data_IF_031756041806
#
_entry.id   IF_031756041806
#
_cell.length_a   1.000
_cell.length_b   1.000
_cell.length_c   1.000
_cell.angle_alpha   90.00
_cell.angle_beta   90.00
_cell.angle_gamma   90.00
#
_symmetry.space_group_name_H-M   'P 1'
#
loop_
_entity.id
_entity.type
_entity.pdbx_description
1 polymer ?
#
# COMPACT_ATOMS: atom_id res chain seq x y z
N UNK A 1 -14.00 -7.91 20.32
CA UNK A 1 -12.45 -8.40 20.41
C UNK A 1 -12.40 -9.87 21.09
N UNK A 2 -11.74 -10.50 20.45
CA UNK A 2 -11.81 -12.42 21.16
C UNK A 2 -10.21 -12.14 21.37
N UNK A 3 -9.54 -12.60 22.71
CA UNK A 3 -8.43 -12.58 22.66
C UNK A 3 -7.78 -14.09 23.08
N UNK A 4 -7.24 -14.42 23.05
CA UNK A 4 -6.36 -15.97 23.58
C UNK A 4 -5.07 -15.63 23.44
N UNK A 5 -4.69 -15.66 25.31
CA UNK A 5 -3.56 -15.49 25.56
C UNK A 5 -3.03 -16.61 26.28
N UNK A 6 -2.54 -17.91 26.23
CA UNK A 6 -2.20 -19.14 26.42
C UNK A 6 -0.99 -18.74 27.97
N UNK A 7 -0.31 -18.04 27.59
CA UNK A 7 1.35 -18.23 27.91
C UNK A 7 1.48 -16.84 28.76
N UNK A 8 0.40 -15.84 28.49
CA UNK A 8 0.02 -14.91 29.82
C UNK A 8 1.13 -13.48 29.57
N UNK A 9 1.34 -13.24 28.01
CA UNK A 9 2.16 -12.41 27.79
C UNK A 9 1.73 -10.73 27.84
N UNK A 10 2.13 -10.21 28.83
CA UNK A 10 2.13 -9.28 29.35
C UNK A 10 2.98 -7.74 29.00
N UNK A 11 4.36 -8.60 28.54
CA UNK A 11 5.24 -7.43 28.26
C UNK A 11 5.62 -8.14 26.76
N UNK A 12 6.36 -7.44 25.68
CA UNK A 12 6.74 -7.43 24.81
C UNK A 12 8.26 -6.39 24.23
N UNK A 13 8.79 -6.90 23.73
CA UNK A 13 9.79 -5.51 22.88
C UNK A 13 9.86 -5.73 21.47
N UNK A 14 9.41 -7.23 21.11
CA UNK A 14 9.41 -6.99 19.52
C UNK A 14 7.99 -7.87 19.28
N UNK A 15 7.11 -7.76 18.30
CA UNK A 15 5.47 -8.49 17.88
C UNK A 15 5.82 -8.26 16.44
N UNK A 16 5.66 -9.72 16.24
CA UNK A 16 5.75 -10.21 14.85
C UNK A 16 3.83 -10.47 14.77
N UNK A 17 3.23 -9.45 13.92
CA UNK A 17 2.10 -9.42 14.10
C UNK A 17 1.70 -10.08 12.12
N UNK A 18 0.52 -10.99 12.54
CA UNK A 18 0.21 -11.21 11.19
C UNK A 18 -1.03 -11.37 10.87
N UNK A 19 -1.48 -10.35 10.18
CA UNK A 19 -2.94 -10.43 9.89
C UNK A 19 -2.98 -11.39 9.18
N UNK A 20 -4.90 -11.97 9.30
CA UNK A 20 -5.61 -12.74 8.76
C UNK A 20 -6.87 -12.84 8.31
N UNK A 21 -7.66 -13.68 7.14
CA UNK A 21 -8.86 -14.04 6.84
C UNK A 21 -9.04 -14.92 5.83
N UNK A 22 -9.40 -16.25 6.71
CA UNK A 22 -9.31 -17.58 5.77
C UNK A 22 -8.37 -18.19 5.61
N UNK A 23 -7.65 -18.30 6.36
CA UNK A 23 -5.83 -18.40 6.12
C UNK A 23 -5.16 -19.70 6.46
N UNK A 24 -6.18 -20.50 6.54
CA UNK A 24 -6.15 -22.30 7.25
C UNK A 24 -4.98 -22.64 6.76
N UNK A 25 -4.90 -22.37 5.41
CA UNK A 25 -4.31 -23.19 4.13
C UNK A 25 -2.88 -23.09 4.24
N UNK A 26 -2.87 -21.52 4.67
CA UNK A 26 -1.54 -20.70 4.44
C UNK A 26 -0.98 -20.10 5.83
N UNK A 27 -1.25 -20.01 6.98
CA UNK A 27 -0.96 -19.36 7.74
C UNK A 27 0.55 -19.81 8.32
N UNK A 28 0.35 -21.41 8.95
CA UNK A 28 1.13 -21.75 9.12
C UNK A 28 2.89 -22.32 8.70
N UNK A 29 2.75 -21.51 7.75
CA UNK A 29 4.25 -21.56 7.42
C UNK A 29 4.67 -19.87 7.26
N UNK A 30 4.23 -19.03 7.29
CA UNK A 30 4.67 -17.33 7.57
C UNK A 30 4.78 -17.88 9.09
N UNK A 31 3.96 -18.09 10.47
CA UNK A 31 4.16 -18.43 11.59
C UNK A 31 5.39 -18.67 12.13
N UNK A 32 5.73 -20.29 11.09
CA UNK A 32 7.24 -21.04 11.31
C UNK A 32 8.28 -20.56 10.57
N UNK A 33 8.56 -19.32 9.73
CA UNK A 33 9.03 -18.24 9.37
C UNK A 33 9.58 -16.94 10.58
N UNK A 34 7.80 -16.53 10.96
CA UNK A 34 8.22 -15.64 12.27
C UNK A 34 9.25 -16.23 13.48
N UNK A 35 8.79 -17.58 13.87
CA UNK A 35 9.43 -18.06 15.24
C UNK A 35 10.80 -18.20 15.00
N UNK A 36 11.43 -18.81 13.75
CA UNK A 36 12.83 -18.46 13.30
C UNK A 36 13.36 -17.28 13.45
N UNK A 37 13.23 -16.50 12.40
CA UNK A 37 13.32 -15.45 12.53
C UNK A 37 13.56 -14.53 13.78
N UNK A 38 12.93 -14.77 14.77
CA UNK A 38 12.93 -13.97 16.04
C UNK A 38 14.23 -15.15 16.64
N UNK A 39 14.03 -16.22 16.72
CA UNK A 39 15.50 -17.12 17.60
C UNK A 39 16.45 -16.65 17.20
N UNK A 40 16.77 -16.49 15.64
CA UNK A 40 17.90 -16.20 15.18
C UNK A 40 18.82 -14.84 15.47
N UNK A 41 17.44 -13.97 15.25
CA UNK A 41 18.15 -12.37 15.17
C UNK A 41 17.59 -11.45 16.33
N UNK A 42 16.59 -11.79 16.61
CA UNK A 42 16.41 -11.36 18.38
C UNK A 42 16.04 -12.38 19.55
N UNK A 43 16.98 -13.39 19.53
CA UNK A 43 16.61 -14.02 20.95
C UNK A 43 17.03 -13.53 22.54
N UNK A 44 17.57 -12.38 22.54
CA UNK A 44 17.96 -11.34 23.69
C UNK A 44 16.76 -10.52 23.79
N UNK A 45 15.77 -10.10 22.83
CA UNK A 45 14.55 -9.79 23.09
C UNK A 45 13.11 -10.65 23.60
N UNK A 46 12.69 -10.33 24.32
CA UNK A 46 11.15 -10.30 24.87
C UNK A 46 9.97 -10.09 23.35
N UNK A 47 10.03 -11.58 23.15
CA UNK A 47 9.05 -11.08 21.60
C UNK A 47 7.64 -11.91 21.95
N UNK A 48 6.77 -11.43 20.76
CA UNK A 48 5.66 -12.83 20.88
C UNK A 48 5.30 -12.30 19.42
N UNK A 49 4.69 -13.82 18.69
CA UNK A 49 3.81 -13.79 17.64
C UNK A 49 2.39 -13.78 17.75
N UNK A 50 1.84 -12.32 17.24
CA UNK A 50 0.46 -12.39 17.18
C UNK A 50 -0.48 -12.57 16.02
N UNK A 51 -1.19 -13.14 15.89
CA UNK A 51 -2.42 -13.52 14.75
C UNK A 51 -3.74 -12.26 15.17
N UNK A 52 -3.90 -11.38 14.21
CA UNK A 52 -4.62 -10.52 14.13
C UNK A 52 -5.39 -10.76 13.45
N UNK A 53 -6.79 -12.05 13.51
CA UNK A 53 -7.77 -12.42 12.30
C UNK A 53 -9.24 -11.57 12.44
N UNK A 54 -9.99 -11.89 11.56
CA UNK A 54 -10.85 -11.09 11.09
C UNK A 54 -12.51 -12.38 11.31
N UNK A 55 -12.17 -12.98 12.35
CA UNK A 55 -13.36 -13.85 12.54
C UNK A 55 -13.36 -15.20 11.76
N UNK A 56 -12.80 -15.79 11.38
CA UNK A 56 -11.87 -16.54 10.05
C UNK A 56 -12.82 -17.81 10.48
N UNK A 57 -13.49 -18.13 9.59
CA UNK A 57 -14.76 -19.78 10.08
C UNK A 57 -13.99 -20.98 9.10
N UNK A 58 -12.44 -20.55 8.88
CA UNK A 58 -12.19 -21.83 8.20
C UNK A 58 -10.99 -22.63 9.00
N UNK A 59 -10.85 -22.18 10.08
CA UNK A 59 -10.18 -22.92 10.88
C UNK A 59 -9.01 -22.48 11.19
N UNK A 60 -8.82 -21.00 10.51
CA UNK A 60 -7.40 -20.42 10.76
C UNK A 60 -6.76 -20.27 12.09
N UNK A 61 -7.52 -19.69 13.24
CA UNK A 61 -7.28 -19.73 14.63
C UNK A 61 -6.44 -21.13 14.94
N UNK A 62 -7.56 -21.91 14.96
CA UNK A 62 -6.91 -23.59 15.32
C UNK A 62 -5.52 -23.81 15.00
N UNK A 63 -5.61 -23.49 13.48
CA UNK A 63 -3.85 -23.66 12.64
C UNK A 63 -2.74 -23.28 13.01
N UNK A 64 -2.72 -21.38 13.45
CA UNK A 64 -2.20 -20.92 13.91
C UNK A 64 -1.97 -21.27 15.79
N UNK A 65 -2.73 -21.68 16.09
CA UNK A 65 -2.11 -22.13 17.53
C UNK A 65 -1.78 -23.68 17.59
N UNK A 66 -1.93 -24.65 16.79
CA UNK A 66 -1.33 -25.29 16.52
C UNK A 66 0.17 -25.57 15.82
N UNK A 67 0.78 -24.55 15.32
CA UNK A 67 2.12 -24.30 14.90
C UNK A 67 3.24 -24.63 16.18
N UNK A 68 4.15 -25.40 16.32
CA UNK A 68 4.92 -25.43 17.27
C UNK A 68 5.89 -24.22 17.12
N UNK A 69 6.14 -23.24 17.88
CA UNK A 69 6.58 -22.07 18.40
C UNK A 69 7.49 -22.47 19.79
N UNK A 70 8.71 -21.78 20.00
CA UNK A 70 9.49 -21.55 21.02
C UNK A 70 9.23 -19.78 21.42
N UNK A 71 8.81 -18.87 20.73
CA UNK A 71 8.18 -17.93 20.77
C UNK A 71 6.54 -17.68 20.95
N UNK A 72 6.47 -17.55 22.10
CA UNK A 72 5.00 -17.04 22.73
C UNK A 72 3.99 -16.79 21.80
N UNK A 73 2.53 -17.08 21.60
CA UNK A 73 1.60 -17.00 20.90
C UNK A 73 0.63 -16.15 21.19
N UNK A 74 -0.27 -15.31 20.48
CA UNK A 74 -1.34 -14.67 21.20
C UNK A 74 -1.84 -14.49 19.73
N UNK A 75 -3.74 -14.88 20.25
CA UNK A 75 -4.99 -14.78 19.31
C UNK A 75 -5.13 -13.53 19.24
N UNK A 76 -6.00 -12.78 18.05
CA UNK A 76 -7.10 -11.75 18.87
C UNK A 76 -7.65 -11.41 17.81
N UNK A 77 -8.95 -12.12 17.67
CA UNK A 77 -10.24 -11.67 16.56
C UNK A 77 -10.52 -10.61 16.89
N UNK A 78 -11.23 -9.70 15.45
CA UNK A 78 -12.42 -8.71 15.43
C UNK A 78 -13.83 -9.80 15.91
N UNK A 79 -14.93 -8.79 16.73
CA UNK A 79 -15.79 -9.44 16.36
C UNK A 79 -16.45 -10.64 15.46
N UNK A 80 -17.62 -10.97 15.38
CA UNK A 80 -18.35 -11.38 14.33
C UNK A 80 -18.90 -10.29 13.48
N UNK A 81 -18.41 -10.49 12.14
CA UNK A 81 -19.80 -9.64 11.13
C UNK A 81 -18.09 -8.53 11.11
N UNK A 82 -17.14 -8.08 11.46
CA UNK A 82 -16.04 -6.98 10.98
C UNK A 82 -14.92 -7.87 10.67
N UNK A 83 -14.74 -7.18 9.40
CA UNK A 83 -13.46 -7.71 8.89
C UNK A 83 -12.94 -6.55 7.96
N UNK A 84 -12.13 -6.80 7.49
CA UNK A 84 -11.19 -5.40 6.82
C UNK A 84 -9.62 -5.54 7.31
N UNK A 85 -8.66 -5.51 6.32
CA UNK A 85 -7.45 -5.53 6.65
C UNK A 85 -7.01 -4.12 8.42
N UNK A 86 -7.81 -3.18 7.92
CA UNK A 86 -7.46 -2.14 8.56
C UNK A 86 -7.95 -2.62 10.25
N UNK A 87 -8.89 -3.22 10.39
CA UNK A 87 -9.42 -3.58 11.56
C UNK A 87 -8.51 -4.67 12.31
N UNK A 88 -7.32 -5.65 11.48
CA UNK A 88 -6.43 -5.88 11.95
C UNK A 88 -5.73 -5.46 12.61
N UNK A 89 -5.27 -4.59 11.95
CA UNK A 89 -4.21 -3.53 12.33
C UNK A 89 -4.40 -2.70 13.36
N UNK A 90 -5.99 -2.40 13.30
CA UNK A 90 -6.11 -1.72 14.63
C UNK A 90 -6.24 -3.19 16.23
N UNK A 91 -7.07 -3.56 16.15
CA UNK A 91 -5.92 -4.69 17.08
C UNK A 91 -4.66 -5.00 17.57
N UNK A 92 -3.89 -5.10 16.13
CA UNK A 92 -2.20 -5.22 16.51
C UNK A 92 -1.97 -3.41 17.13
N UNK A 93 -2.26 -2.26 16.52
CA UNK A 93 -2.40 -1.24 17.72
C UNK A 93 -2.32 -1.16 18.79
N UNK A 94 -3.56 -1.56 19.23
CA UNK A 94 -4.11 -1.58 20.35
C UNK A 94 -2.83 -2.42 21.77
N UNK A 95 -3.02 -3.32 20.95
CA UNK A 95 -2.18 -4.75 21.72
C UNK A 95 -0.56 -4.38 21.85
N UNK A 96 0.08 -3.53 20.13
CA UNK A 96 1.63 -3.17 20.60
C UNK A 96 1.74 -1.88 21.68
N UNK A 97 0.59 -1.58 21.74
CA UNK A 97 0.43 -0.75 22.95
C UNK A 97 0.52 -1.02 24.32
N UNK A 98 -0.85 -2.17 24.47
CA UNK A 98 -0.37 -2.71 25.50
C UNK A 98 0.61 -3.42 26.15
N UNK A 99 1.36 -4.26 25.31
CA UNK A 99 2.62 -4.47 25.85
C UNK A 99 3.98 -3.67 25.82
N UNK A 100 3.46 -2.70 25.70
CA UNK A 100 4.92 -1.98 25.46
C UNK A 100 5.68 -1.64 24.36
N UNK A 101 5.24 -2.57 23.18
CA UNK A 101 6.16 -2.90 22.07
C UNK A 101 7.24 -2.30 21.84
N UNK A 102 8.28 -2.07 21.16
CA UNK A 102 9.55 -0.99 20.84
C UNK A 102 9.37 -1.38 19.51
N UNK A 103 9.17 -2.41 18.96
CA UNK A 103 9.44 -2.88 17.36
C UNK A 103 8.41 -3.74 16.99
N UNK A 104 7.45 -3.18 15.83
CA UNK A 104 6.46 -4.29 15.61
C UNK A 104 6.72 -4.53 14.25
N UNK A 105 6.85 -5.79 13.61
CA UNK A 105 7.03 -6.32 12.20
C UNK A 105 5.50 -7.36 11.73
N UNK A 106 5.34 -6.87 11.07
CA UNK A 106 4.42 -7.25 9.96
C UNK A 106 4.33 -8.01 8.92
N UNK A 107 3.73 -9.11 8.67
CA UNK A 107 3.91 -10.02 7.75
C UNK A 107 2.75 -10.61 7.29
N UNK A 108 2.31 -10.89 6.09
CA UNK A 108 0.91 -11.23 5.33
C UNK A 108 0.77 -12.61 5.84
N UNK A 109 -0.06 -13.27 6.07
CA UNK A 109 -0.52 -14.57 6.38
C UNK A 109 -0.04 -15.74 4.95
N UNK A 110 -0.44 -15.20 4.10
CA UNK A 110 -0.60 -15.66 2.72
C UNK A 110 0.60 -15.86 1.82
N UNK A 111 1.79 -15.68 2.77
CA UNK A 111 3.42 -15.29 1.97
C UNK A 111 3.93 -16.79 1.88
N UNK A 112 4.63 -16.70 1.16
CA UNK A 112 4.44 -18.24 0.51
C UNK A 112 6.03 -18.08 0.02
N UNK A 113 6.93 -17.05 0.05
CA UNK A 113 8.45 -16.77 0.14
C UNK A 113 9.23 -15.92 1.19
N UNK A 114 8.41 -15.92 2.31
CA UNK A 114 8.80 -14.87 3.80
C UNK A 114 10.05 -16.34 4.00
N UNK A 115 10.71 -15.30 4.49
CA UNK A 115 11.90 -16.30 4.94
C UNK A 115 12.43 -15.14 6.50
N UNK A 116 13.61 -16.13 7.43
CA UNK A 116 13.73 -15.31 8.62
C UNK A 116 14.05 -14.24 8.71
N UNK A 117 15.08 -13.94 7.52
CA UNK A 117 15.57 -12.61 7.13
C UNK A 117 15.15 -11.72 6.93
N UNK A 118 13.36 -11.52 6.56
CA UNK A 118 12.11 -10.24 6.42
C UNK A 118 12.05 -10.27 7.91
N UNK A 119 12.07 -11.08 8.66
CA UNK A 119 11.95 -10.22 10.49
C UNK A 119 13.35 -9.37 10.56
N UNK A 120 14.27 -9.75 10.44
CA UNK A 120 15.48 -9.30 10.67
C UNK A 120 15.19 -7.75 10.27
N UNK A 121 15.23 -7.96 8.66
CA UNK A 121 15.15 -6.97 7.71
C UNK A 121 14.39 -5.61 8.18
N UNK A 122 13.23 -6.20 8.38
CA UNK A 122 11.97 -5.30 9.18
C UNK A 122 12.15 -4.92 10.36
N UNK A 123 12.92 -5.99 11.09
CA UNK A 123 12.69 -5.73 12.94
C UNK A 123 14.03 -4.55 13.24
N UNK A 124 15.04 -4.90 12.47
CA UNK A 124 16.41 -3.92 13.33
C UNK A 124 16.57 -2.64 13.01
N UNK A 125 15.98 -2.26 12.16
CA UNK A 125 16.19 -0.96 11.62
C UNK A 125 15.17 -0.75 13.00
N UNK A 126 14.62 -1.12 13.38
CA UNK A 126 13.62 -0.19 14.65
C UNK A 126 14.16 -0.11 15.72
N UNK A 127 14.65 -1.27 16.24
CA UNK A 127 15.74 -0.65 17.51
C UNK A 127 17.12 -0.17 16.93
N UNK A 128 16.91 0.83 15.90
CA UNK A 128 18.18 1.54 15.55
C UNK A 128 17.66 2.94 15.44
N UNK A 129 16.53 3.23 15.72
CA UNK A 129 16.06 4.45 15.73
C UNK A 129 14.96 5.05 14.72
N UNK A 130 14.94 3.64 13.29
CA UNK A 130 13.69 4.00 12.55
C UNK A 130 12.47 4.15 13.16
N UNK A 131 11.40 4.68 12.70
CA UNK A 131 10.12 4.66 13.25
C UNK A 131 9.33 4.01 12.24
N UNK A 132 9.16 3.80 10.81
CA UNK A 132 8.52 2.39 9.97
C UNK A 132 9.98 2.37 8.94
N UNK A 133 9.74 1.14 8.31
CA UNK A 133 10.33 -0.20 7.55
C UNK A 133 9.67 -0.39 6.37
N UNK A 134 9.62 0.23 5.29
CA UNK A 134 8.67 -0.05 4.40
C UNK A 134 9.36 -1.38 3.57
N UNK A 135 8.87 -2.10 2.74
CA UNK A 135 9.33 -2.93 2.35
C UNK A 135 9.75 -2.95 1.13
N UNK A 136 11.23 -3.50 0.37
CA UNK A 136 11.12 -3.63 -0.89
C UNK A 136 11.80 -4.60 -1.76
N UNK A 137 10.66 -5.20 -2.43
CA UNK A 137 10.40 -6.81 -3.12
C UNK A 137 11.21 -6.38 -4.28
N UNK A 138 11.40 -7.84 -5.23
CA UNK A 138 11.48 -7.95 -6.38
C UNK A 138 10.49 -7.89 -7.27
N UNK A 139 9.89 -7.15 -8.20
CA UNK A 139 8.41 -7.76 -8.35
C UNK A 139 8.34 -7.70 -10.24
N UNK A 140 8.00 -8.19 -10.92
CA UNK A 140 7.64 -8.42 -11.96
C UNK A 140 6.86 -6.97 -12.92
N UNK A 141 7.59 -6.49 -13.66
CA UNK A 141 7.43 -5.17 -14.33
C UNK A 141 5.62 -4.96 -14.35
N UNK A 142 4.83 -6.21 -13.97
CA UNK A 142 3.22 -5.73 -14.66
C UNK A 142 2.40 -6.12 -13.28
N UNK A 143 3.22 -6.43 -12.13
CA UNK A 143 2.54 -6.65 -11.08
C UNK A 143 2.73 -4.88 -10.00
N UNK A 144 2.05 -4.94 -9.16
CA UNK A 144 1.76 -4.11 -8.37
C UNK A 144 1.20 -2.47 -9.04
N UNK A 145 0.30 -2.68 -9.92
CA UNK A 145 0.05 -1.11 -10.72
C UNK A 145 -0.41 -0.43 -10.14
N UNK A 146 -1.17 -0.53 -9.28
CA UNK A 146 -1.63 0.77 -8.17
C UNK A 146 -0.27 1.50 -7.79
N UNK A 147 0.36 0.53 -6.81
CA UNK A 147 1.70 0.95 -6.32
C UNK A 147 2.77 1.56 -7.47
N UNK A 148 2.97 1.47 -8.41
CA UNK A 148 3.50 1.78 -9.81
C UNK A 148 3.19 2.91 -10.54
N UNK A 149 1.68 2.83 -10.73
CA UNK A 149 1.13 4.03 -11.13
C UNK A 149 0.32 5.06 -10.65
N UNK A 150 0.09 5.06 -9.80
CA UNK A 150 -0.34 5.53 -8.55
C UNK A 150 -0.15 6.16 -7.07
N UNK A 151 0.15 5.24 -6.52
CA UNK A 151 0.37 5.34 -4.88
C UNK A 151 2.12 5.64 -4.84
N UNK A 152 2.87 5.09 -5.65
CA UNK A 152 4.23 5.51 -5.10
C UNK A 152 4.70 7.26 -5.98
N UNK A 153 3.77 7.17 -7.05
CA UNK A 153 4.02 8.31 -7.88
C UNK A 153 3.40 9.72 -6.72
N UNK A 154 2.40 9.42 -6.27
CA UNK A 154 1.57 10.53 -5.57
C UNK A 154 2.22 10.83 -4.60
N UNK A 155 2.43 8.95 -3.33
CA UNK A 155 2.79 9.91 -2.57
C UNK A 155 4.54 10.63 -2.32
N UNK A 156 5.16 10.26 -3.40
CA UNK A 156 6.78 10.60 -3.73
C UNK A 156 6.55 12.56 -4.35
N UNK A 157 5.31 12.38 -5.22
CA UNK A 157 5.31 13.76 -5.65
C UNK A 157 4.61 14.98 -3.97
N UNK A 158 3.44 14.31 -3.38
CA UNK A 158 3.12 15.18 -2.68
C UNK A 158 3.99 14.92 -1.05
N UNK A 159 4.71 14.00 -0.75
CA UNK A 159 5.18 13.77 0.75
C UNK A 159 6.58 13.91 0.53
N UNK A 160 7.36 13.95 -0.71
CA UNK A 160 9.12 14.28 -1.27
C UNK A 160 10.05 13.56 -0.33
N UNK A 161 9.05 11.72 -0.14
CA UNK A 161 9.70 10.56 0.46
C UNK A 161 9.72 9.59 -0.61
N UNK A 162 10.95 9.19 -0.74
CA UNK A 162 10.61 7.76 -1.85
C UNK A 162 10.99 6.72 -1.58
N UNK A 163 9.45 6.20 -0.85
CA UNK A 163 8.85 5.13 -0.52
C UNK A 163 8.56 3.88 -1.45
N UNK A 164 9.22 3.41 -2.19
CA UNK A 164 8.63 2.29 -3.02
C UNK A 164 7.18 2.07 -3.57
N UNK A 165 7.26 1.11 -1.80
CA UNK A 165 5.91 0.45 -1.95
C UNK A 165 5.50 0.94 -0.66
N UNK A 166 4.45 1.79 -0.97
CA UNK A 166 4.00 2.87 0.35
C UNK A 166 2.78 1.75 0.44
N UNK A 167 2.11 1.26 -0.27
CA UNK A 167 1.31 0.22 0.26
C UNK A 167 1.57 -1.36 0.33
N UNK A 168 2.97 -1.59 0.64
CA UNK A 168 3.40 -2.85 1.08
C UNK A 168 2.76 -3.60 2.30
N UNK A 169 2.23 -4.91 2.16
CA UNK A 169 1.94 -5.64 2.83
C UNK A 169 2.56 -6.20 4.08
N UNK A 170 3.85 -6.26 4.04
CA UNK A 170 4.79 -6.56 5.17
C UNK A 170 5.89 -5.26 5.31
N UNK A 171 5.71 -4.95 6.78
CA UNK A 171 6.56 -3.32 6.92
C UNK A 171 6.62 -4.21 8.51
N UNK A 172 7.81 -2.49 8.85
CA UNK A 172 8.22 -2.38 10.41
C UNK A 172 7.52 -1.14 10.69
N UNK A 173 7.12 -0.86 11.85
CA UNK A 173 6.52 -0.06 12.50
C UNK A 173 7.09 0.17 14.25
N UNK A 174 7.73 1.24 14.60
CA UNK A 174 8.12 1.72 16.35
C UNK A 174 6.81 1.34 17.62
N UNK A 175 7.13 0.62 18.66
CA UNK A 175 5.42 1.14 19.37
C UNK A 175 4.64 2.60 19.34
N UNK A 176 6.04 3.44 19.39
CA UNK A 176 5.61 4.89 19.56
C UNK A 176 4.57 5.24 18.32
N UNK A 177 4.76 4.98 17.08
CA UNK A 177 4.13 4.91 15.91
C UNK A 177 2.68 4.24 15.94
N UNK A 178 2.90 3.00 16.42
CA UNK A 178 1.49 2.37 16.96
C UNK A 178 0.57 3.20 17.64
N UNK A 179 1.23 3.50 18.87
CA UNK A 179 0.16 4.81 19.60
C UNK A 179 -0.85 5.92 18.22
N UNK A 180 0.81 6.83 17.89
CA UNK A 180 -0.03 7.98 16.64
C UNK A 180 -0.86 6.99 16.14
N UNK A 181 -1.50 5.63 15.48
CA UNK A 181 -2.00 5.26 14.40
C UNK A 181 -3.00 4.71 15.22
N UNK A 182 -3.26 4.03 16.53
CA UNK A 182 -4.38 3.97 17.11
C UNK A 182 -4.92 5.41 17.78
N UNK A 183 -3.92 6.19 18.23
CA UNK A 183 -4.55 7.74 18.46
C UNK A 183 -5.36 8.23 17.61
N UNK A 184 -4.99 8.50 16.19
CA UNK A 184 -5.32 9.37 15.25
C UNK A 184 -6.89 9.44 14.51
N UNK A 185 -7.31 10.38 14.65
CA UNK A 185 -8.80 11.02 14.41
C UNK A 185 -9.02 10.49 12.62
N UNK A 186 -7.76 10.62 11.96
CA UNK A 186 -7.86 10.18 10.24
C UNK A 186 -8.51 9.02 10.20
N UNK A 187 -9.16 8.21 10.95
CA UNK A 187 -9.65 6.62 10.75
C UNK A 187 -11.27 6.66 10.53
N UNK A 188 -11.10 5.77 9.11
CA UNK A 188 -12.49 5.91 8.42
C UNK A 188 -12.43 4.65 7.85
N UNK A 189 -14.01 4.53 7.49
CA UNK A 189 -14.39 2.61 6.69
C UNK A 189 -13.22 2.12 5.51
N UNK A 190 -12.63 3.07 4.67
CA UNK A 190 -11.55 2.83 3.91
C UNK A 190 -10.17 2.36 4.44
N UNK A 191 -9.98 2.87 5.59
CA UNK A 191 -9.10 2.57 6.50
C UNK A 191 -9.25 1.15 7.33
N UNK A 192 -10.30 1.59 7.46
CA UNK A 192 -10.72 -0.23 8.06
C UNK A 192 -10.62 -1.81 7.20
N UNK A 193 -9.93 -1.37 5.97
CA UNK A 193 -10.57 -1.78 4.93
C UNK A 193 -8.40 -1.64 4.37
N UNK A 194 -8.72 -2.12 2.85
CA UNK A 194 -7.37 -1.95 2.15
C UNK A 194 -6.64 -0.44 2.06
N UNK A 195 -7.65 0.46 2.62
CA UNK A 195 -6.50 2.16 2.93
C UNK A 195 -5.12 1.78 3.71
N UNK A 196 -5.24 1.02 4.59
CA UNK A 196 -4.63 1.34 6.28
C UNK A 196 -2.95 1.07 5.35
N UNK A 197 -2.67 0.58 4.38
CA UNK A 197 -1.54 0.58 4.39
C UNK A 197 -0.73 1.73 3.63
N UNK A 198 -1.74 2.91 2.57
CA UNK A 198 -1.03 3.95 2.37
C UNK A 198 -1.49 5.15 3.55
N UNK A 199 -2.42 4.86 4.07
CA UNK A 199 -2.73 5.51 5.62
C UNK A 199 -1.42 5.66 6.45
N UNK A 200 -0.65 4.10 6.92
CA UNK A 200 0.25 4.44 7.38
C UNK A 200 1.25 4.84 7.05
N UNK A 201 1.59 4.82 5.92
CA UNK A 201 2.81 5.28 5.12
C UNK A 201 2.68 6.73 5.37
N UNK A 202 1.68 6.77 4.98
CA UNK A 202 1.07 8.80 5.08
C UNK A 202 1.51 9.24 6.18
N UNK A 203 1.05 9.00 7.46
CA UNK A 203 1.00 9.41 8.81
C UNK A 203 2.46 8.93 8.90
N UNK A 204 3.10 8.18 8.83
CA UNK A 204 4.81 7.87 9.16
C UNK A 204 5.76 8.97 8.31
N UNK A 205 5.33 9.72 7.30
CA UNK A 205 6.06 10.36 6.79
C UNK A 205 5.64 11.66 7.09
N UNK A 206 4.08 12.18 7.66
CA UNK A 206 3.39 13.57 7.50
C UNK A 206 4.01 13.87 9.12
N UNK A 207 4.18 13.12 9.75
CA UNK A 207 4.55 12.84 11.66
C UNK A 207 6.58 13.05 11.09
N UNK A 208 6.94 13.21 10.69
CA UNK A 208 8.72 13.46 10.00
C UNK A 208 8.99 12.42 10.55
N UNK A 209 8.85 11.10 10.98
CA UNK A 209 9.43 9.94 10.89
C UNK A 209 10.70 9.30 10.62
N UNK A 210 11.40 9.20 11.24
CA UNK A 210 12.30 8.35 10.58
C UNK A 210 11.86 7.34 9.43
N UNK A 211 12.06 7.47 8.37
CA UNK A 211 11.54 6.01 7.48
C UNK A 211 12.73 5.37 6.66
N UNK A 212 12.86 4.25 6.95
CA UNK A 212 13.95 3.47 5.74
C UNK A 212 12.88 2.35 4.79
N UNK A 213 13.66 1.91 4.08
CA UNK A 213 13.30 1.09 3.52
C UNK A 213 13.81 -0.22 3.68
N UNK A 214 13.77 -1.73 3.96
CA UNK A 214 14.34 -2.96 3.90
C UNK A 214 14.51 -3.87 2.33
N UNK A 215 15.56 -4.14 2.03
CA UNK A 215 15.42 -5.22 0.63
C UNK A 215 15.16 -6.62 1.07
N UNK A 216 14.33 -7.21 0.50
CA UNK A 216 13.71 -8.59 1.31
C UNK A 216 13.92 -9.36 0.51
N UNK A 217 15.31 -9.54 -0.45
CA UNK A 217 15.58 -10.12 -1.38
C UNK A 217 14.75 -11.20 -2.49
N UNK A 218 13.23 -11.23 -1.76
CA UNK A 218 12.74 -12.61 -3.26
C UNK A 218 11.53 -11.58 -3.58
N UNK A 219 10.97 -12.21 -4.76
CA UNK A 219 9.88 -11.90 -4.86
C UNK A 219 8.64 -11.96 -3.74
N UNK A 220 7.63 -11.07 -3.45
CA UNK A 220 6.75 -11.72 -2.93
C UNK A 220 5.82 -12.60 -3.83
N UNK A 221 5.58 -13.31 -3.20
CA UNK A 221 4.89 -14.83 -3.46
C UNK A 221 3.45 -14.74 -2.75
N UNK A 222 2.25 -14.29 -3.27
CA UNK A 222 0.99 -14.56 -2.49
C UNK A 222 0.12 -15.31 -3.26
N UNK A 223 -1.33 -15.02 -2.80
CA UNK A 223 -2.07 -16.16 -3.36
C UNK A 223 -2.56 -14.93 -4.21
N UNK A 224 -2.71 -15.70 -5.74
CA UNK A 224 -3.43 -14.83 -6.77
C UNK A 224 -4.58 -14.53 -6.51
N UNK A 225 -5.22 -13.47 -6.40
CA UNK A 225 -6.39 -12.48 -6.24
C UNK A 225 -7.04 -12.66 -7.80
N UNK A 226 -8.28 -12.86 -7.32
CA UNK A 226 -9.27 -12.80 -8.90
C UNK A 226 -9.53 -10.79 -8.75
N UNK A 227 -8.62 -10.58 -10.51
CA UNK A 227 -8.51 -9.31 -10.15
C UNK A 227 -9.77 -8.44 -11.02
N UNK A 228 -10.41 -9.45 -10.82
CA UNK A 228 -12.29 -9.05 -11.48
C UNK A 228 -12.82 -8.72 -10.48
N UNK A 229 -13.08 -10.42 -9.32
CA UNK A 229 -13.81 -9.67 -8.15
C UNK A 229 -13.21 -8.37 -7.16
N UNK A 230 -11.82 -8.16 -6.76
CA UNK A 230 -11.43 -7.46 -5.80
C UNK A 230 -10.79 -5.97 -6.29
N UNK A 231 -10.29 -5.60 -7.68
CA UNK A 231 -9.85 -5.13 -7.19
C UNK A 231 -10.62 -3.30 -7.69
N UNK A 232 -12.03 -3.31 -7.39
CA UNK A 232 -12.50 -2.01 -7.75
C UNK A 232 -12.89 -1.66 -6.33
N UNK A 233 -13.19 -2.49 -5.50
CA UNK A 233 -13.06 -1.99 -3.84
C UNK A 233 -11.85 -1.89 -3.24
N UNK A 234 -10.83 -2.64 -3.53
CA UNK A 234 -9.82 -2.19 -3.59
C UNK A 234 -8.88 -1.12 -3.61
N UNK A 235 -8.92 -0.63 -5.28
CA UNK A 235 -8.87 0.16 -5.74
C UNK A 235 -9.78 2.01 -5.02
N UNK A 236 -10.65 1.53 -4.97
CA UNK A 236 -12.07 2.74 -3.91
C UNK A 236 -11.11 2.81 -2.73
N UNK A 237 -10.74 2.01 -1.86
CA UNK A 237 -10.10 2.39 -0.47
C UNK A 237 -8.85 2.53 -0.42
N UNK A 238 -8.30 2.17 -1.25
CA UNK A 238 -7.01 2.72 -1.21
C UNK A 238 -6.64 4.35 -2.32
N UNK A 239 -7.46 4.62 -3.47
CA UNK A 239 -7.33 6.11 -3.91
C UNK A 239 -7.98 6.98 -3.06
N UNK A 240 -9.27 6.42 -2.25
CA UNK A 240 -10.33 7.46 -1.70
C UNK A 240 -9.52 8.02 -0.51
N UNK A 241 -8.81 7.04 0.01
CA UNK A 241 -8.05 7.36 1.46
C UNK A 241 -6.22 8.39 0.96
N UNK A 242 -5.41 7.95 -0.38
CA UNK A 242 -5.04 9.10 -0.83
C UNK A 242 -5.56 10.51 -0.88
N UNK A 243 -7.00 10.30 -1.49
CA UNK A 243 -7.64 11.58 -1.93
C UNK A 243 -7.77 12.67 -0.40
N UNK A 244 -8.06 11.58 0.19
CA UNK A 244 -8.57 12.37 1.53
C UNK A 244 -7.87 12.75 2.53
N UNK A 245 -6.17 12.18 2.72
CA UNK A 245 -5.22 12.35 3.23
C UNK A 245 -4.34 13.80 2.50
N UNK A 246 -4.87 14.14 1.21
CA UNK A 246 -4.20 15.08 0.73
C UNK A 246 -5.32 16.29 1.19
N UNK A 247 -6.15 16.11 1.47
CA UNK A 247 -7.22 17.55 2.16
C UNK A 247 -6.13 17.72 3.63
N UNK A 248 -6.23 16.28 4.19
CA UNK A 248 -5.77 16.39 5.67
C UNK A 248 -4.55 17.38 5.73
N UNK A 249 -3.33 17.17 4.57
CA UNK A 249 -2.18 17.31 4.92
C UNK A 249 -1.77 18.41 3.68
N UNK A 250 -2.29 19.37 3.40
CA UNK A 250 -2.07 20.33 2.37
C UNK A 250 -1.75 21.23 2.80
N UNK A 251 -1.30 21.92 4.28
CA UNK A 251 -0.49 22.46 5.09
C UNK A 251 1.21 21.92 4.73
N UNK A 252 0.84 20.12 4.60
CA UNK A 252 2.55 19.86 4.34
C UNK A 252 3.00 19.61 3.00
N UNK A 253 2.28 19.23 2.07
CA UNK A 253 2.44 18.70 0.76
C UNK A 253 2.53 19.95 0.06
N UNK A 254 1.94 21.38 -0.17
CA UNK A 254 2.24 22.34 -0.61
C UNK A 254 3.49 22.82 -1.06
N UNK A 255 4.04 22.51 0.15
CA UNK A 255 5.87 23.08 0.14
C UNK A 255 6.55 21.95 -0.16
N UNK A 256 6.05 21.19 -0.28
CA UNK A 256 6.96 19.98 -0.90
C UNK A 256 7.68 19.87 -2.57
N UNK A 257 8.89 20.33 -2.66
CA UNK A 257 8.99 20.45 -3.98
C UNK A 257 9.72 19.45 -5.08
N UNK A 258 9.86 18.39 -3.94
CA UNK A 258 11.09 17.42 -4.83
C UNK A 258 11.13 15.96 -3.83
N UNK A 259 11.36 15.45 -3.65
CA UNK A 259 11.44 13.83 -3.16
C UNK A 259 12.67 13.43 -2.58
N UNK A 260 13.28 12.91 -1.93
CA UNK A 260 14.46 12.79 -1.39
C UNK A 260 14.62 10.78 -1.07
N UNK A 261 16.00 10.57 -1.30
CA UNK A 261 15.84 9.05 -1.27
C UNK A 261 15.14 8.89 0.06
N UNK A 262 15.54 7.76 0.55
CA UNK A 262 14.91 7.00 1.81
C UNK A 262 16.28 5.37 1.85
N UNK A 263 16.64 5.88 3.65
CA UNK A 263 17.78 4.86 3.56
C UNK A 263 17.52 3.38 2.91
N UNK A 264 18.20 2.72 2.61
CA UNK A 264 17.87 1.34 2.90
C UNK A 264 18.93 0.47 3.45
N UNK A 265 18.12 -0.88 4.41
CA UNK A 265 18.33 -1.82 4.80
C UNK A 265 18.39 -3.16 4.37
N UNK A 266 19.72 -3.79 5.01
CA UNK A 266 19.84 -5.36 4.33
C UNK A 266 20.21 -5.05 3.06
N UNK A 267 20.63 -4.56 2.68
CA UNK A 267 21.47 -4.60 0.92
C UNK A 267 22.42 -5.86 0.84
N UNK A 268 22.51 -6.73 0.03
CA UNK A 268 22.75 -7.88 0.21
C UNK A 268 22.32 -8.81 -1.01
N UNK A 269 23.47 -9.59 -1.89
CA UNK A 269 23.37 -10.02 -2.84
C UNK A 269 22.40 -11.49 -2.60
N UNK A 270 21.11 -10.83 -2.56
CA UNK A 270 20.46 -12.38 -2.37
C UNK A 270 19.98 -12.72 -3.92
N UNK A 271 19.59 -14.44 -3.70
CA UNK A 271 19.44 -14.78 -4.64
C UNK A 271 18.21 -13.91 -5.44
N UNK A 272 18.47 -13.37 -6.59
CA UNK A 272 17.26 -12.88 -7.56
C UNK A 272 16.56 -13.84 -8.12
N UNK A 273 15.48 -14.63 -7.13
CA UNK A 273 14.75 -15.45 -7.87
C UNK A 273 13.86 -14.65 -8.84
N UNK A 274 13.70 -14.68 -9.91
CA UNK A 274 12.73 -13.84 -10.70
C UNK A 274 11.66 -14.06 -10.26
N UNK A 275 10.29 -13.11 -10.46
CA UNK A 275 9.25 -12.89 -9.87
C UNK A 275 8.53 -13.67 -11.43
N UNK A 276 7.28 -14.29 -10.62
CA UNK A 276 6.66 -15.66 -11.78
C UNK A 276 5.92 -14.24 -12.91
N UNK A 277 5.77 -14.54 -14.09
CA UNK A 277 5.25 -14.22 -15.19
C UNK A 277 3.51 -13.49 -14.88
N UNK A 278 3.24 -12.35 -15.45
CA UNK A 278 1.95 -11.89 -15.07
C UNK A 278 1.53 -11.67 -16.52
N UNK A 279 0.30 -12.30 -16.80
CA UNK A 279 -0.45 -11.99 -17.81
C UNK A 279 -1.58 -11.08 -18.01
N UNK A 280 -0.84 -10.07 -19.31
CA UNK A 280 -2.15 -8.83 -19.26
C UNK A 280 -2.76 -8.82 -20.39
N UNK A 281 -4.18 -8.82 -20.50
CA UNK A 281 -4.94 -8.95 -21.68
C UNK A 281 -4.88 -6.77 -22.23
N UNK A 282 -4.28 -6.70 -23.45
CA UNK A 282 -4.56 -5.34 -23.73
C UNK A 282 -5.46 -5.20 -24.14
N UNK A 283 -6.72 -6.30 -24.84
CA UNK A 283 -7.81 -5.99 -25.18
C UNK A 283 -9.02 -5.76 -24.51
N UNK A 284 -8.60 -6.38 -23.34
CA UNK A 284 -9.73 -6.10 -22.09
C UNK A 284 -9.57 -4.84 -21.40
N UNK A 285 -8.31 -4.46 -21.21
CA UNK A 285 -7.85 -3.15 -20.96
C UNK A 285 -8.65 -1.94 -21.57
N UNK A 286 -8.45 -1.79 -22.92
CA UNK A 286 -8.28 -1.24 -23.99
C UNK A 286 -10.44 -0.89 -24.05
N UNK A 287 -11.01 -1.99 -23.98
CA UNK A 287 -12.37 -2.58 -23.95
C UNK A 287 -12.60 -1.65 -22.52
N UNK A 288 -11.97 -1.52 -21.68
CA UNK A 288 -12.76 -0.87 -20.58
C UNK A 288 -12.89 0.40 -20.27
N UNK A 289 -11.47 0.74 -20.72
CA UNK A 289 -11.18 2.33 -21.09
C UNK A 289 -12.31 3.00 -21.94
N UNK A 290 -12.49 1.89 -22.90
CA UNK A 290 -13.41 2.79 -24.27
C UNK A 290 -14.76 2.85 -23.48
N UNK A 291 -15.47 1.78 -23.13
CA UNK A 291 -16.26 1.80 -22.28
C UNK A 291 -16.34 3.08 -20.83
N UNK A 292 -15.62 3.38 -19.99
CA UNK A 292 -15.65 4.17 -19.11
C UNK A 292 -15.97 5.77 -19.82
N UNK A 293 -15.78 5.69 -21.50
CA UNK A 293 -16.59 7.15 -21.92
C UNK A 293 -17.37 7.41 -21.78
N UNK A 294 -18.37 5.68 -21.96
CA UNK A 294 -19.97 6.23 -21.88
C UNK A 294 -20.40 6.00 -20.55
N UNK A 295 -19.45 5.05 -19.60
CA UNK A 295 -19.97 5.20 -18.21
C UNK A 295 -20.13 7.07 -17.19
N UNK A 296 -18.62 7.05 -17.15
CA UNK A 296 -18.83 8.57 -17.12
C UNK A 296 -18.03 9.51 -17.47
N UNK A 297 -18.32 9.57 -19.00
CA UNK A 297 -18.06 10.95 -19.83
C UNK A 297 -18.48 12.29 -19.19
N UNK A 298 -19.27 12.27 -18.49
CA UNK A 298 -20.28 13.65 -18.07
C UNK A 298 -19.10 13.90 -16.50
N UNK A 299 -19.12 12.44 -16.14
CA UNK A 299 -18.01 12.97 -14.63
C UNK A 299 -16.84 13.44 -14.63
N UNK A 300 -16.01 12.99 -15.97
CA UNK A 300 -14.89 13.38 -16.29
C UNK A 300 -15.30 14.98 -16.77
N UNK A 301 -15.94 15.51 -17.37
CA UNK A 301 -16.49 16.42 -18.20
C UNK A 301 -16.34 18.16 -16.51
N UNK A 302 -16.95 17.17 -15.80
CA UNK A 302 -17.26 17.94 -14.33
C UNK A 302 -15.93 18.70 -13.52
N UNK A 303 -15.06 17.35 -13.54
CA UNK A 303 -13.97 17.08 -12.07
C UNK A 303 -13.07 17.79 -12.93
N UNK A 304 -12.34 17.46 -14.36
CA UNK A 304 -11.34 17.98 -15.39
C UNK A 304 -11.26 19.27 -15.23
N UNK A 305 -10.23 19.95 -15.76
CA UNK A 305 -10.23 21.18 -16.07
C UNK A 305 -10.18 20.50 -17.84
N UNK A 306 -10.77 21.85 -18.62
CA UNK A 306 -11.06 21.78 -20.20
C UNK A 306 -9.66 21.29 -20.57
N UNK A 307 -8.35 21.69 -20.32
CA UNK A 307 -7.52 21.48 -21.45
C UNK A 307 -6.88 19.77 -20.88
N UNK A 308 -7.36 19.21 -19.42
CA UNK A 308 -6.79 18.25 -19.43
C UNK A 308 -8.20 17.10 -19.91
N UNK A 309 -9.36 17.37 -19.80
CA UNK A 309 -10.19 16.79 -20.39
C UNK A 309 -10.28 16.71 -22.08
N UNK A 310 -10.06 17.84 -22.87
CA UNK A 310 -9.84 17.81 -24.28
C UNK A 310 -8.90 16.63 -24.60
N UNK A 311 -7.36 16.74 -23.95
CA UNK A 311 -6.52 16.02 -24.26
C UNK A 311 -7.19 14.34 -23.93
N UNK A 312 -8.27 14.17 -22.69
CA UNK A 312 -8.97 12.54 -22.22
C UNK A 312 -9.40 12.48 -23.41
N UNK A 313 -10.28 12.98 -23.91
CA UNK A 313 -10.98 12.96 -25.67
C UNK A 313 -10.14 12.77 -26.98
N UNK A 314 -9.38 13.38 -26.68
CA UNK A 314 -8.14 12.90 -27.88
C UNK A 314 -7.62 11.40 -27.78
N UNK A 315 -7.19 11.27 -26.56
CA UNK A 315 -6.44 9.99 -26.20
C UNK A 315 -7.59 8.61 -26.81
N UNK A 316 -8.96 8.93 -26.55
CA UNK A 316 -10.05 8.30 -26.29
C UNK A 316 -10.74 7.89 -28.08
N UNK A 317 -9.75 8.54 -28.96
CA UNK A 317 -10.16 8.39 -30.17
C UNK A 317 -9.37 7.46 -30.89
N UNK A 318 -8.21 7.45 -30.14
CA UNK A 318 -6.86 6.28 -30.68
C UNK A 318 -7.26 4.65 -30.78
N UNK A 319 -6.74 4.05 -31.76
CA UNK A 319 -7.18 2.66 -31.96
C UNK A 319 -6.20 2.11 -31.32
N UNK A 320 -6.40 0.95 -30.65
CA UNK A 320 -5.41 0.16 -29.70
C UNK A 320 -4.00 0.10 -30.18
N UNK A 321 -3.59 -0.07 -30.92
CA UNK A 321 -2.40 0.02 -31.82
C UNK A 321 -1.34 1.13 -31.48
N UNK A 322 -1.84 2.27 -31.67
CA UNK A 322 -1.57 3.56 -31.62
C UNK A 322 -1.65 4.06 -30.45
N UNK A 323 -2.57 3.27 -29.23
CA UNK A 323 -2.93 3.89 -27.87
C UNK A 323 -1.51 4.25 -27.09
N UNK A 324 -1.53 5.54 -26.46
CA UNK A 324 -0.71 6.20 -26.15
C UNK A 324 -1.28 7.15 -24.64
N UNK A 325 -1.10 6.85 -23.49
CA UNK A 325 -1.37 7.58 -22.36
C UNK A 325 -0.52 8.58 -21.40
N UNK A 326 -0.21 9.66 -21.94
CA UNK A 326 1.18 9.88 -21.57
C UNK A 326 0.81 10.18 -19.87
N UNK A 327 2.12 10.47 -19.30
CA UNK A 327 2.47 10.62 -17.93
C UNK A 327 2.02 11.55 -17.24
N UNK A 328 2.12 13.02 -17.87
CA UNK A 328 1.65 14.14 -18.02
C UNK A 328 0.36 14.44 -17.78
N UNK A 329 -0.37 13.69 -18.62
CA UNK A 329 -1.59 14.00 -18.72
C UNK A 329 -2.24 12.84 -17.63
N UNK A 330 -1.75 11.76 -17.19
CA UNK A 330 -2.14 11.02 -16.03
C UNK A 330 -1.85 11.84 -14.71
N UNK A 331 -1.32 12.58 -14.49
CA UNK A 331 -0.46 13.26 -13.45
C UNK A 331 -1.69 14.15 -12.99
N UNK A 332 -1.69 14.85 -14.08
CA UNK A 332 -2.28 16.19 -14.11
C UNK A 332 -4.25 16.06 -13.88
N UNK A 333 -4.61 14.35 -14.20
CA UNK A 333 -5.68 13.98 -14.09
C UNK A 333 -5.95 13.44 -12.59
N UNK A 334 -5.49 13.18 -11.95
CA UNK A 334 -5.51 12.64 -10.88
C UNK A 334 -5.45 13.75 -9.61
N UNK A 335 -4.56 14.78 -10.38
CA UNK A 335 -4.70 15.91 -9.61
C UNK A 335 -5.68 16.79 -9.43
N UNK A 336 -7.08 16.74 -10.68
CA UNK A 336 -7.72 17.59 -11.23
C UNK A 336 -9.12 16.24 -9.74
N UNK A 337 -9.04 15.13 -9.94
CA UNK A 337 -9.68 14.19 -9.57
C UNK A 337 -9.69 14.42 -8.07
N UNK A 338 -8.16 14.65 -7.47
CA UNK A 338 -7.87 15.19 -6.25
C UNK A 338 -8.59 16.53 -5.54
N UNK A 339 -8.88 17.34 -6.52
CA UNK A 339 -8.96 18.70 -6.26
C UNK A 339 -11.15 18.46 -6.29
N UNK A 340 -11.33 17.68 -6.84
CA UNK A 340 -13.15 17.71 -7.22
C UNK A 340 -13.35 16.70 -5.85
N UNK A 341 -12.68 15.61 -5.42
CA UNK A 341 -12.74 14.84 -4.25
C UNK A 341 -12.69 15.35 -2.63
N UNK A 342 -12.32 16.93 -2.81
CA UNK A 342 -12.27 17.88 -1.69
C UNK A 342 -13.32 18.83 -1.50
N UNK A 343 -13.71 19.24 -3.31
CA UNK A 343 -14.55 20.42 -3.50
C UNK A 343 -15.89 20.34 -4.11
N UNK A 344 -16.01 19.04 -5.01
CA UNK A 344 -17.12 19.03 -5.62
C UNK A 344 -18.30 18.30 -4.71
N UNK A 345 -19.50 18.37 -4.99
CA UNK A 345 -20.75 18.08 -4.46
C UNK A 345 -20.57 16.46 -4.69
N UNK A 346 -19.88 16.24 -5.91
CA UNK A 346 -20.44 15.04 -6.34
C UNK A 346 -19.58 13.62 -5.37
N UNK A 347 -20.53 12.56 -5.56
CA UNK A 347 -20.57 11.30 -4.87
C UNK A 347 -19.14 10.92 -5.11
N UNK A 348 -18.17 10.57 -3.57
CA UNK A 348 -17.45 10.49 -3.92
C UNK A 348 -16.59 9.59 -3.91
N UNK A 349 -17.13 8.08 -4.25
CA UNK A 349 -16.92 6.81 -4.20
C UNK A 349 -17.53 6.71 -5.80
N UNK A 350 -18.54 7.72 -6.54
CA UNK A 350 -18.54 7.72 -8.25
C UNK A 350 -17.26 8.48 -8.46
N UNK A 351 -16.63 9.49 -7.89
CA UNK A 351 -15.38 9.93 -8.70
C UNK A 351 -14.35 9.19 -8.54
N UNK A 352 -14.12 8.27 -7.59
CA UNK A 352 -13.29 7.26 -7.16
C UNK A 352 -13.48 6.11 -8.69
N UNK A 353 -14.34 5.34 -8.86
CA UNK A 353 -15.11 4.55 -9.21
C UNK A 353 -14.77 5.28 -11.00
N UNK A 354 -15.18 6.19 -11.38
CA UNK A 354 -14.87 6.71 -12.12
C UNK A 354 -13.22 6.84 -13.16
N UNK A 355 -12.46 6.74 -12.16
CA UNK A 355 -11.20 6.54 -12.39
C UNK A 355 -10.01 5.21 -12.70
N UNK A 356 -11.32 4.04 -12.33
CA UNK A 356 -10.69 2.63 -12.94
C UNK A 356 -10.74 2.42 -14.34
N UNK A 357 -11.37 2.82 -15.08
CA UNK A 357 -11.24 2.70 -16.27
C UNK A 357 -10.07 3.54 -17.00
N UNK A 358 -9.86 4.70 -16.48
CA UNK A 358 -8.54 5.64 -16.86
C UNK A 358 -7.34 5.18 -16.70
N UNK A 359 -7.90 4.11 -15.28
CA UNK A 359 -6.45 3.44 -14.66
C UNK A 359 -6.11 2.47 -15.80
N UNK A 360 -7.35 1.63 -15.87
CA UNK A 360 -6.77 0.68 -17.12
C UNK A 360 -6.23 1.25 -18.32
N UNK A 361 -6.64 2.42 -19.09
CA UNK A 361 -5.63 3.01 -20.37
C UNK A 361 -4.13 3.47 -19.39
N UNK A 362 -4.13 3.85 -18.43
CA UNK A 362 -2.69 3.97 -18.11
C UNK A 362 -1.99 2.90 -18.48
N UNK A 363 -2.80 1.76 -17.45
CA UNK A 363 -2.23 0.28 -17.70
C UNK A 363 -1.27 0.12 -18.99
N UNK A 364 -2.46 -0.39 -19.71
CA UNK A 364 -2.42 -0.49 -20.84
C UNK A 364 -1.69 0.24 -21.56
N UNK A 365 -1.40 1.60 -21.83
CA UNK A 365 0.19 2.28 -22.30
C UNK A 365 0.85 1.88 -21.48
N UNK A 366 1.29 1.76 -20.09
CA UNK A 366 2.65 1.21 -19.70
C UNK A 366 2.74 -0.24 -19.88
N UNK A 367 1.97 -1.40 -20.13
CA UNK A 367 2.40 -2.46 -20.31
C UNK A 367 3.04 -2.72 -22.33
N UNK A 368 2.17 -2.20 -23.27
CA UNK A 368 2.90 -1.48 -24.27
C UNK A 368 4.33 -0.86 -24.12
N UNK A 369 4.82 0.19 -23.04
CA UNK A 369 5.81 1.30 -23.18
C UNK A 369 6.99 -0.10 -22.71
N UNK A 370 6.32 -0.91 -21.79
CA UNK A 370 7.25 -1.88 -21.16
C UNK A 370 7.61 -3.59 -21.98
N UNK A 371 7.08 -3.01 -23.06
CA UNK A 371 7.18 -4.48 -24.10
C UNK A 371 8.24 -5.00 -24.33
N UNK A 372 9.39 -5.92 -23.80
CA UNK A 372 10.41 -6.40 -24.21
C UNK A 372 11.65 -5.87 -23.39
N UNK A 373 11.24 -4.64 -22.73
CA UNK A 373 12.22 -4.18 -21.57
C UNK A 373 12.46 -5.13 -20.23
N UNK A 374 13.85 -4.79 -19.61
CA UNK A 374 13.99 -5.90 -18.52
C UNK A 374 13.18 -5.46 -17.48
N UNK A 375 13.66 -5.92 -15.82
CA UNK A 375 13.09 -5.23 -14.69
C UNK A 375 13.61 -4.11 -14.41
N UNK A 376 15.08 -4.13 -14.29
CA UNK A 376 15.72 -2.83 -14.21
C UNK A 376 15.36 -2.22 -15.54
N UNK A 377 14.90 -1.60 -16.58
CA UNK A 377 14.31 -0.81 -17.21
C UNK A 377 13.18 -0.12 -16.85
N UNK A 378 12.21 -1.27 -16.49
CA UNK A 378 10.87 -0.94 -15.99
C UNK A 378 10.96 -0.15 -14.34
N UNK A 379 11.98 -0.97 -13.56
CA UNK A 379 12.13 0.14 -12.38
C UNK A 379 12.45 1.49 -13.09
N UNK A 380 13.43 2.06 -13.93
CA UNK A 380 13.36 3.19 -14.17
C UNK A 380 12.88 3.90 -15.10
N UNK A 381 12.21 3.61 -15.65
CA UNK A 381 10.59 4.07 -16.18
C UNK A 381 9.65 4.47 -15.44
N UNK A 382 9.97 3.83 -14.13
CA UNK A 382 8.62 3.90 -12.88
C UNK A 382 9.37 5.21 -12.31
N UNK A 383 10.55 5.26 -12.22
CA UNK A 383 11.44 6.24 -11.59
C UNK A 383 11.35 8.05 -12.01
N UNK A 384 11.23 7.83 -13.72
CA UNK A 384 10.64 8.91 -15.03
C UNK A 384 9.89 9.26 -14.77
N UNK A 385 8.60 8.33 -14.42
CA UNK A 385 7.44 8.45 -14.20
C UNK A 385 6.67 9.38 -13.24
N UNK A 386 7.52 8.99 -11.74
CA UNK A 386 7.47 9.87 -10.78
C UNK A 386 8.16 11.27 -10.66
N UNK A 387 9.11 11.75 -11.86
CA UNK A 387 9.78 12.71 -11.82
C UNK A 387 8.53 13.74 -12.77
N UNK A 388 8.38 13.04 -13.20
CA UNK A 388 6.62 13.77 -13.99
C UNK A 388 5.94 13.96 -13.42
N UNK A 389 5.56 13.62 -12.36
CA UNK A 389 4.44 14.16 -11.10
C UNK A 389 5.15 15.16 -10.43
N UNK A 390 5.88 14.68 -10.52
CA UNK A 390 7.01 16.04 -9.31
C UNK A 390 6.83 16.85 -9.97
N UNK A 391 7.19 17.31 -11.44
CA UNK A 391 7.38 18.33 -12.44
C UNK A 391 5.89 18.71 -12.79
N UNK A 392 4.91 17.91 -12.81
CA UNK A 392 3.46 18.45 -12.90
C UNK A 392 2.92 18.93 -11.41
N UNK A 393 3.84 19.37 -10.33
CA UNK A 393 2.95 19.09 -9.33
C UNK A 393 2.68 20.79 -9.31
N UNK A 394 3.70 21.88 -9.75
CA UNK A 394 2.99 23.37 -9.40
C UNK A 394 0.95 23.39 -10.19
N UNK A 395 1.17 22.61 -11.10
CA UNK A 395 -0.34 22.90 -11.29
C UNK A 395 -1.34 22.47 -10.19
N UNK A 396 -1.12 21.36 -9.54
CA UNK A 396 -1.95 20.81 -8.43
C UNK A 396 -2.03 21.76 -7.45
N UNK A 397 -1.05 22.67 -7.23
CA UNK A 397 -0.79 24.12 -5.93
C UNK A 397 -1.51 24.42 -6.83
N UNK A 398 -1.27 25.62 -7.62
CA UNK A 398 -2.37 26.77 -8.11
C UNK A 398 -3.49 26.64 -8.27
N UNK A 399 -3.92 25.21 -8.94
CA UNK A 399 -5.39 24.68 -8.60
C UNK A 399 -5.95 24.68 -7.01
N UNK A 400 -5.26 24.30 -6.26
CA UNK A 400 -5.40 23.69 -4.85
C UNK A 400 -5.50 25.36 -4.02
N UNK A 401 -4.61 25.99 -4.29
CA UNK A 401 -4.60 27.60 -3.50
C UNK A 401 -5.62 28.24 -4.19
N UNK A 402 -6.07 28.63 -5.19
CA UNK A 402 -7.33 28.76 -5.64
C UNK A 402 -8.81 28.57 -5.40
N UNK A 403 -8.80 27.15 -5.10
CA UNK A 403 -10.25 26.73 -4.77
C UNK A 403 -10.10 27.27 -3.37
N UNK A 404 -9.29 27.11 -2.30
CA UNK A 404 -8.93 27.48 -0.95
C UNK A 404 -9.54 29.07 -0.76
N UNK A 405 -9.00 29.83 -1.70
CA UNK A 405 -9.06 31.82 -1.71
C UNK A 405 -10.67 31.59 -1.97
N UNK A 406 -11.72 30.67 -2.75
CA UNK A 406 -12.76 30.93 -3.46
C UNK A 406 -13.79 29.79 -2.54
N UNK A 407 -13.35 29.08 -1.82
CA UNK A 407 -14.60 28.37 -0.56
C UNK A 407 -14.40 29.04 0.42
#
# INVERSE_FOLDING_TARGET
MTELNPERVNEAELIVGIPSYNEADSIAFPVSQADEGIRKYFGDKKSVIINCDNDSSDNTKEVFMAVKTQTPKLYISTPPGVKGKGNNFRNLFKKAVELKAHAVVVVDADLRSITPEWIRNLGEPLFKGFAYVAPLYVRHKYDGTITNGIAYPMTRALYGRRVRQPIGGDFGFSGKLAKVYLESDLWDEAVSHFGIDIWMTTLAISQRSQVCQAFLGRPKIHRTKDPASHLGPMFRQVIGTVMKLMGEFDGIWTRVRYSRPTSIYGFGLGEVEMPPGVDVSAQKLFASFQDGFKSYGEVWKEILSEVVYGKLTEIGTLAVNGFDFPTDLWARLLFDAALAYRSSDLDKELLVDSLIPLYYGKTLSFVKKMAGMSIQQAEDAIEEDCMVFELAKPYLVKRWEKFSQAS
#
